data_IF_352265480870
#
_entry.id   IF_352265480870
#
_cell.length_a   1.000
_cell.length_b   1.000
_cell.length_c   1.000
_cell.angle_alpha   90.00
_cell.angle_beta   90.00
_cell.angle_gamma   90.00
#
_symmetry.space_group_name_H-M   'P 1'
#
loop_
_entity.id
_entity.type
_entity.pdbx_description
1 polymer ?
#
# COMPACT_ATOMS: atom_id res chain seq x y z
N UNK A 1 -9.62 6.20 6.09
CA UNK A 1 -9.81 4.48 5.82
C UNK A 1 -10.80 4.10 7.56
N UNK A 2 -11.70 3.28 7.18
CA UNK A 2 -12.16 2.50 7.77
C UNK A 2 -12.27 1.45 8.92
N UNK A 3 -12.42 1.32 9.92
CA UNK A 3 -11.89 -0.12 10.74
C UNK A 3 -12.09 -1.24 9.54
N UNK A 4 -12.96 -1.33 8.96
CA UNK A 4 -13.58 -2.46 8.28
C UNK A 4 -12.76 -2.21 7.08
N UNK A 5 -12.32 -1.45 6.28
CA UNK A 5 -11.59 -1.57 5.08
C UNK A 5 -9.84 -2.05 5.80
N UNK A 6 -9.46 -1.81 6.89
CA UNK A 6 -8.33 -2.16 7.46
C UNK A 6 -8.45 -3.34 7.54
N UNK A 7 -9.45 -4.06 8.62
CA UNK A 7 -9.65 -5.75 8.51
C UNK A 7 -9.43 -6.66 6.95
N UNK A 8 -10.55 -5.94 6.07
CA UNK A 8 -10.52 -6.53 4.49
C UNK A 8 -8.72 -6.97 4.05
N UNK A 9 -8.28 -4.86 4.13
CA UNK A 9 -7.02 -5.11 3.54
C UNK A 9 -5.87 -6.03 4.63
N UNK A 10 -6.10 -5.82 6.36
CA UNK A 10 -5.16 -7.34 6.61
C UNK A 10 -5.49 -8.71 6.18
N UNK A 11 -6.82 -9.25 6.45
CA UNK A 11 -6.68 -10.21 5.92
C UNK A 11 -6.36 -10.57 4.76
N UNK A 12 -6.39 -10.01 3.63
CA UNK A 12 -5.80 -10.24 2.16
C UNK A 12 -4.39 -10.49 2.33
N UNK A 13 -3.25 -9.77 3.17
CA UNK A 13 -1.80 -9.67 3.22
C UNK A 13 -1.36 -10.22 4.28
N UNK A 14 -1.96 -10.60 5.24
CA UNK A 14 -1.50 -11.36 6.85
C UNK A 14 -1.13 -12.82 6.26
N UNK A 15 -1.69 -13.56 5.43
CA UNK A 15 -0.93 -14.23 4.91
C UNK A 15 0.60 -14.37 4.28
N UNK A 16 0.64 -13.88 3.25
CA UNK A 16 1.97 -12.88 3.04
C UNK A 16 2.84 -12.39 3.25
N UNK A 17 2.66 -11.93 4.91
CA UNK A 17 3.71 -11.20 5.80
C UNK A 17 4.20 -11.95 7.12
N UNK A 18 3.31 -13.64 6.80
CA UNK A 18 4.17 -14.37 8.00
C UNK A 18 5.61 -14.53 7.76
N UNK A 19 6.18 -14.27 9.02
CA UNK A 19 8.00 -14.56 8.79
C UNK A 19 7.70 -15.90 9.66
N UNK A 20 8.91 -16.46 9.54
CA UNK A 20 9.68 -17.78 10.06
C UNK A 20 10.82 -17.40 10.96
N UNK A 21 11.65 -16.63 11.89
CA UNK A 21 12.44 -16.06 12.90
C UNK A 21 13.14 -17.09 14.04
N UNK A 22 14.25 -16.77 14.51
CA UNK A 22 14.88 -17.00 15.90
C UNK A 22 13.86 -16.10 16.83
N UNK A 23 14.24 -15.13 16.62
CA UNK A 23 13.03 -13.87 17.55
C UNK A 23 11.99 -13.79 16.91
N UNK A 24 11.16 -13.39 17.96
CA UNK A 24 9.42 -12.99 17.73
C UNK A 24 9.49 -12.13 16.63
N UNK A 25 8.83 -12.10 15.14
CA UNK A 25 8.71 -10.95 14.32
C UNK A 25 7.58 -10.03 14.54
N UNK A 26 7.48 -9.05 14.33
CA UNK A 26 6.37 -7.91 14.54
C UNK A 26 5.30 -8.57 13.72
N UNK A 27 3.81 -8.62 14.52
CA UNK A 27 3.02 -8.91 13.64
C UNK A 27 2.32 -8.94 12.80
N UNK A 28 1.66 -9.39 11.64
CA UNK A 28 1.50 -8.49 10.59
C UNK A 28 0.46 -7.12 10.12
N UNK A 29 -0.54 -7.33 11.15
CA UNK A 29 -1.25 -6.22 12.03
C UNK A 29 -0.58 -4.82 12.02
N UNK A 30 0.76 -4.53 13.16
CA UNK A 30 1.66 -3.57 13.17
C UNK A 30 2.20 -3.50 12.12
N UNK A 31 2.87 -3.84 11.50
CA UNK A 31 3.58 -4.11 9.51
C UNK A 31 2.71 -3.51 8.89
N UNK A 32 1.55 -3.26 8.86
CA UNK A 32 0.58 -3.01 7.97
C UNK A 32 0.06 -1.85 8.52
N UNK A 33 -0.14 -1.41 9.57
CA UNK A 33 -0.76 0.20 9.82
C UNK A 33 0.27 0.90 10.30
N UNK A 34 2.18 0.47 10.65
CA UNK A 34 2.63 1.19 10.57
C UNK A 34 3.16 1.62 8.94
N UNK A 35 3.49 0.75 7.55
CA UNK A 35 3.26 0.88 6.46
C UNK A 35 1.93 2.20 6.08
N UNK A 36 0.99 1.96 6.00
CA UNK A 36 -0.55 2.74 6.10
C UNK A 36 -0.31 4.46 6.49
N UNK A 37 0.21 4.23 7.90
CA UNK A 37 0.43 5.45 9.00
C UNK A 37 1.45 6.16 7.96
N UNK A 38 2.65 5.69 7.48
CA UNK A 38 3.83 6.56 6.85
C UNK A 38 3.04 6.80 5.67
N UNK A 39 2.12 6.39 4.55
CA UNK A 39 1.80 6.44 3.17
C UNK A 39 0.78 7.22 3.60
N UNK A 40 -0.03 7.57 4.28
CA UNK A 40 -0.97 8.57 4.75
C UNK A 40 -0.35 9.76 4.89
N UNK A 41 0.68 10.21 5.69
CA UNK A 41 1.40 11.12 6.93
C UNK A 41 2.21 11.41 5.29
N UNK A 42 2.96 11.30 4.66
CA UNK A 42 3.87 11.20 4.01
C UNK A 42 5.49 11.46 4.20
N UNK A 43 5.45 11.20 5.24
CA UNK A 43 6.38 11.61 6.44
C UNK A 43 7.90 10.86 6.40
N UNK A 44 8.88 11.21 7.00
CA UNK A 44 10.33 10.76 7.20
C UNK A 44 10.36 9.17 7.26
N UNK A 45 10.67 7.95 6.97
CA UNK A 45 10.94 6.65 7.39
C UNK A 45 11.47 7.07 9.22
N UNK A 46 12.60 8.42 8.99
CA UNK A 46 12.53 8.19 11.09
C UNK A 46 11.49 8.66 11.94
N UNK A 47 10.37 9.69 11.17
CA UNK A 47 9.54 9.93 11.73
C UNK A 47 8.56 8.99 12.09
N UNK A 48 8.39 8.14 11.38
CA UNK A 48 7.58 7.07 11.43
C UNK A 48 7.97 5.82 12.52
N UNK A 49 9.39 5.78 12.18
CA UNK A 49 9.95 4.66 12.95
C UNK A 49 10.03 5.02 14.51
N UNK A 50 10.26 6.23 14.76
CA UNK A 50 10.00 6.99 16.62
C UNK A 50 8.75 6.59 16.72
N UNK A 51 7.57 6.78 16.00
CA UNK A 51 6.45 6.29 16.30
C UNK A 51 5.99 5.40 17.24
N UNK A 52 6.26 4.23 16.10
CA UNK A 52 5.92 2.76 16.27
C UNK A 52 7.34 2.23 17.13
N UNK A 53 7.58 3.02 17.97
CA UNK A 53 9.02 2.61 18.00
C UNK A 53 9.88 1.56 18.00
N UNK A 54 9.64 1.34 16.36
CA UNK A 54 10.64 0.30 15.67
C UNK A 54 12.03 0.64 15.12
N UNK A 55 12.83 -0.17 14.89
CA UNK A 55 14.36 0.84 14.41
C UNK A 55 14.01 1.02 12.83
N UNK A 56 15.40 1.62 13.05
CA UNK A 56 14.80 2.78 11.25
C UNK A 56 15.18 1.77 10.53
N UNK A 57 16.21 0.63 10.31
CA UNK A 57 16.21 0.08 9.25
C UNK A 57 15.24 -1.29 9.11
N UNK A 58 14.67 -1.51 10.26
CA UNK A 58 13.49 -2.32 10.37
C UNK A 58 12.23 -1.95 9.61
N UNK A 59 11.88 -0.48 10.40
CA UNK A 59 10.98 0.12 9.22
C UNK A 59 10.93 0.17 8.16
N UNK A 60 12.56 0.81 7.84
CA UNK A 60 12.21 0.92 6.19
C UNK A 60 12.29 -0.60 5.30
N UNK A 61 12.45 -1.84 6.17
CA UNK A 61 12.56 -3.26 5.34
C UNK A 61 10.97 -3.34 5.41
N UNK A 62 10.04 -2.75 6.64
CA UNK A 62 8.56 -3.37 6.40
C UNK A 62 8.24 -2.32 5.34
N UNK A 63 8.43 -0.99 5.39
CA UNK A 63 7.63 -0.62 4.70
C UNK A 63 7.83 -0.96 2.86
N UNK A 64 9.08 -1.70 2.56
CA UNK A 64 8.86 -1.90 1.50
C UNK A 64 8.44 -3.03 1.40
N UNK A 65 8.33 -3.99 2.16
CA UNK A 65 7.90 -4.90 1.75
C UNK A 65 6.52 -5.09 2.00
N UNK A 66 5.98 -4.35 2.78
CA UNK A 66 4.40 -4.13 3.03
C UNK A 66 3.89 -3.70 1.39
N UNK A 67 4.54 -2.57 1.19
CA UNK A 67 4.18 -1.83 -0.20
C UNK A 67 4.47 -2.88 -1.41
N UNK A 68 5.12 -3.54 -1.59
CA UNK A 68 5.13 -4.62 -2.68
C UNK A 68 3.84 -5.45 -2.50
N UNK A 69 3.78 -6.23 -1.54
CA UNK A 69 2.58 -6.85 -1.07
C UNK A 69 1.25 -6.69 -1.22
N UNK A 70 0.57 -5.14 -0.86
CA UNK A 70 -0.13 -4.18 -1.50
C UNK A 70 -0.31 -4.11 -2.47
N UNK A 71 0.69 -3.76 -3.71
CA UNK A 71 0.37 -3.56 -5.20
C UNK A 71 0.25 -5.06 -5.70
N UNK A 72 1.14 -5.96 -5.03
CA UNK A 72 1.12 -7.41 -5.57
C UNK A 72 -1.12 -7.94 -5.56
N UNK A 73 -1.34 -7.54 -4.39
CA UNK A 73 -2.62 -7.95 -4.17
C UNK A 73 -3.73 -6.88 -4.55
N UNK A 74 -3.83 -5.39 -4.29
CA UNK A 74 -4.65 -4.67 -4.85
C UNK A 74 -4.59 -4.68 -6.29
N UNK A 75 -3.82 -5.00 -7.24
CA UNK A 75 -3.14 -4.64 -8.72
C UNK A 75 -4.34 -5.85 -9.15
N UNK A 76 -4.52 -6.59 -9.29
CA UNK A 76 -5.06 -7.58 -9.68
C UNK A 76 -6.65 -7.61 -9.25
N UNK A 77 -7.21 -7.03 -8.04
CA UNK A 77 -8.24 -6.85 -7.42
C UNK A 77 -8.96 -5.38 -8.05
N UNK A 78 -8.11 -4.81 -8.32
CA UNK A 78 -9.00 -2.76 -8.84
C UNK A 78 -7.78 -2.41 -9.86
N UNK A 79 -6.87 -3.42 -10.38
CA UNK A 79 -6.20 -2.64 -11.62
C UNK A 79 -6.35 -3.30 -12.58
N UNK A 80 -7.85 -3.47 -13.48
CA UNK A 80 -7.63 -4.07 -14.77
C UNK A 80 -7.07 -3.41 -15.50
N UNK A 81 -6.45 -4.03 -16.08
CA UNK A 81 -5.50 -3.68 -17.67
C UNK A 81 -7.02 -2.65 -18.85
N UNK A 82 -7.01 -1.44 -19.30
CA UNK A 82 -8.01 -0.97 -20.01
C UNK A 82 -7.82 -1.66 -21.05
N UNK A 83 -8.55 -2.11 -22.19
CA UNK A 83 -8.58 -2.30 -23.67
C UNK A 83 -8.48 -1.37 -24.28
N UNK A 84 -8.29 -1.68 -25.30
CA UNK A 84 -7.75 -0.40 -26.79
C UNK A 84 -9.04 0.65 -26.67
N UNK A 85 -10.27 0.03 -26.60
CA UNK A 85 -11.42 0.97 -26.70
C UNK A 85 -11.54 1.98 -25.38
N UNK A 86 -10.94 1.13 -24.42
CA UNK A 86 -11.73 2.04 -22.70
C UNK A 86 -10.13 2.86 -22.73
N UNK A 87 -9.01 2.67 -23.67
CA UNK A 87 -7.82 3.62 -23.42
C UNK A 87 -8.76 5.11 -24.06
N UNK A 88 -9.39 4.63 -25.49
CA UNK A 88 -9.45 5.96 -26.89
C UNK A 88 -10.39 6.51 -25.42
N UNK A 89 -11.28 5.85 -24.24
CA UNK A 89 -12.92 6.52 -23.83
C UNK A 89 -11.86 7.31 -22.74
N UNK A 90 -11.24 7.13 -21.63
CA UNK A 90 -10.49 7.66 -20.90
C UNK A 90 -9.98 8.64 -21.73
N UNK A 91 -8.74 8.74 -22.72
CA UNK A 91 -8.38 9.86 -22.94
C UNK A 91 -9.04 10.65 -23.26
N UNK A 92 -10.50 10.47 -24.31
CA UNK A 92 -11.33 11.58 -24.61
C UNK A 92 -11.67 12.10 -23.14
N UNK A 93 -12.32 11.69 -22.42
CA UNK A 93 -12.74 12.17 -21.16
C UNK A 93 -11.76 12.75 -20.80
N UNK A 94 -10.61 12.57 -20.32
CA UNK A 94 -9.37 13.42 -20.15
C UNK A 94 -9.52 14.98 -20.60
N UNK A 95 -9.27 14.81 -21.94
CA UNK A 95 -9.49 15.77 -22.93
C UNK A 95 -10.69 16.89 -22.66
N UNK A 96 -11.80 15.87 -22.59
CA UNK A 96 -13.07 16.98 -22.23
C UNK A 96 -12.63 17.68 -21.32
N UNK A 97 -12.47 16.97 -19.99
CA UNK A 97 -12.78 17.18 -18.64
C UNK A 97 -11.47 18.45 -18.28
N UNK A 98 -10.58 18.16 -19.09
CA UNK A 98 -9.06 19.04 -18.93
C UNK A 98 -9.01 20.59 -19.68
N UNK A 99 -9.96 19.92 -20.91
CA UNK A 99 -10.50 21.12 -21.74
C UNK A 99 -8.42 21.48 -22.47
N UNK A 100 -8.39 20.41 -22.92
CA UNK A 100 -6.97 20.39 -23.28
C UNK A 100 -6.53 20.72 -25.08
N UNK A 101 -6.08 21.77 -25.73
CA UNK A 101 -6.28 21.75 -27.03
C UNK A 101 -5.13 20.94 -27.27
N UNK A 102 -5.63 20.02 -28.50
CA UNK A 102 -4.45 19.08 -28.87
C UNK A 102 -3.65 20.21 -29.74
#
# INVERSE_FOLDING_TARGET
MTVQQFNILHELLAPLLIKKSIRKPLEPELRIAATLSYIARGDSIRTTSWFFSIGRSTMYSIVQEVCKKIVQVLQSIYLRMPNRDKWIEIANGFQTKWNYPN
#
